data_IF_757706518117
#
_entry.id   IF_757706518117
#
_cell.length_a   1.000
_cell.length_b   1.000
_cell.length_c   1.000
_cell.angle_alpha   90.00
_cell.angle_beta   90.00
_cell.angle_gamma   90.00
#
_symmetry.space_group_name_H-M   'P 1'
#
loop_
_entity.id
_entity.type
_entity.pdbx_description
1 polymer ?
#
# COMPACT_ATOMS: atom_id res chain seq x y z
N UNK A 1 -4.89 0.22 6.51
CA UNK A 1 -5.07 1.62 5.77
C UNK A 1 -3.95 2.65 6.61
N UNK A 2 -2.61 2.48 7.50
CA UNK A 2 -1.46 3.17 7.24
C UNK A 2 -0.94 4.09 6.45
N UNK A 3 -1.15 4.28 4.82
CA UNK A 3 -0.60 4.97 4.28
C UNK A 3 -1.63 6.09 3.81
N UNK A 4 -3.12 5.61 4.06
CA UNK A 4 -3.98 6.28 3.63
C UNK A 4 -4.08 7.45 4.69
N UNK A 5 -4.22 6.66 6.18
CA UNK A 5 -4.36 7.75 7.35
C UNK A 5 -3.44 8.49 7.45
N UNK A 6 -2.08 8.45 6.87
CA UNK A 6 -0.67 9.34 7.27
C UNK A 6 -0.30 10.08 6.03
N UNK A 7 -0.99 10.01 5.37
CA UNK A 7 -1.05 10.80 3.92
C UNK A 7 -1.04 12.14 3.90
N UNK A 8 0.43 12.77 4.05
CA UNK A 8 0.34 14.32 4.45
C UNK A 8 -0.76 15.61 3.15
N UNK A 9 -0.94 15.23 2.28
CA UNK A 9 -1.87 15.77 1.65
C UNK A 9 -3.25 15.18 1.17
N UNK A 10 -3.61 14.12 1.22
CA UNK A 10 -4.69 13.29 2.07
C UNK A 10 -5.12 12.87 0.43
N UNK A 11 -3.91 12.78 -0.19
CA UNK A 11 -4.46 12.15 -1.42
C UNK A 11 -4.40 10.49 -1.97
N UNK A 12 -4.39 10.27 -1.04
CA UNK A 12 -4.63 8.46 -1.06
C UNK A 12 -6.59 8.25 -0.44
N UNK A 13 -7.05 9.47 -0.31
CA UNK A 13 -8.57 9.37 0.34
C UNK A 13 -8.75 8.23 1.01
N UNK A 14 -10.07 8.35 1.03
CA UNK A 14 -10.94 7.39 2.36
C UNK A 14 -11.86 5.78 1.61
N UNK A 15 -11.18 5.75 0.37
CA UNK A 15 -11.56 4.68 -0.58
C UNK A 15 -11.46 3.43 0.29
N UNK A 16 -12.60 2.95 0.55
CA UNK A 16 -12.47 1.40 0.77
C UNK A 16 -12.76 0.06 0.08
N UNK A 17 -13.12 0.71 -1.13
CA UNK A 17 -13.28 -0.43 -2.15
C UNK A 17 -12.64 0.23 -3.77
N UNK A 18 -12.26 -0.75 -4.55
CA UNK A 18 -11.63 -0.11 -5.89
C UNK A 18 -12.23 0.23 -6.36
N UNK A 19 -12.33 0.84 -7.30
CA UNK A 19 -13.13 1.49 -8.26
C UNK A 19 -12.64 1.46 -10.20
N UNK A 20 -13.73 1.55 -10.93
CA UNK A 20 -13.33 1.51 -12.23
C UNK A 20 -13.17 3.17 -13.02
N UNK A 21 -13.81 3.92 -11.84
CA UNK A 21 -13.41 5.39 -12.13
C UNK A 21 -11.83 5.83 -12.29
N UNK A 22 -11.65 6.79 -13.01
CA UNK A 22 -10.78 7.28 -13.30
C UNK A 22 -10.18 8.63 -12.98
N UNK A 23 -9.43 9.47 -12.39
CA UNK A 23 -8.91 10.34 -11.84
C UNK A 23 -7.96 10.96 -12.65
N UNK A 24 -7.58 12.12 -12.79
CA UNK A 24 -6.51 12.94 -13.63
C UNK A 24 -4.97 12.07 -13.60
N UNK A 25 -4.29 11.59 -14.19
CA UNK A 25 -3.07 10.57 -13.89
C UNK A 25 -3.08 9.56 -13.56
N UNK A 26 -4.27 8.77 -13.69
CA UNK A 26 -4.71 7.70 -13.26
C UNK A 26 -4.58 6.52 -14.61
N UNK A 27 -4.41 5.26 -14.60
CA UNK A 27 -3.99 4.46 -15.63
C UNK A 27 -5.61 3.68 -15.74
N UNK A 28 -6.24 3.78 -16.76
CA UNK A 28 -7.42 3.30 -17.20
C UNK A 28 -7.62 1.53 -17.45
N UNK A 29 -9.14 0.80 -17.27
CA UNK A 29 -8.81 -0.15 -18.18
C UNK A 29 -8.79 -1.36 -16.58
N UNK A 30 -8.41 -0.98 -15.48
CA UNK A 30 -8.25 -1.52 -14.08
C UNK A 30 -9.26 -1.43 -13.22
N UNK A 31 -9.38 -2.20 -12.18
CA UNK A 31 -10.22 -1.72 -10.82
C UNK A 31 -9.18 -1.36 -9.93
N UNK A 32 -9.25 -0.35 -9.59
CA UNK A 32 -7.86 -0.20 -8.68
C UNK A 32 -8.40 0.74 -7.23
N UNK A 33 -8.02 1.52 -6.61
CA UNK A 33 -7.79 2.48 -5.25
C UNK A 33 -6.91 3.63 -6.25
N UNK A 34 -7.65 4.79 -6.37
CA UNK A 34 -7.48 6.25 -6.93
C UNK A 34 -6.27 6.78 -6.20
N UNK A 35 -5.36 7.86 -6.51
CA UNK A 35 -4.89 8.29 -5.75
C UNK A 35 -5.19 9.36 -6.31
N UNK A 36 -5.15 11.19 -5.86
CA UNK A 36 -5.24 11.91 -6.28
C UNK A 36 -4.29 12.71 -6.68
N UNK A 37 -3.45 12.41 -8.03
CA UNK A 37 -1.77 13.06 -8.04
C UNK A 37 -2.04 14.39 -8.22
N UNK A 38 -3.18 15.01 -8.46
CA UNK A 38 -2.95 16.77 -8.08
C UNK A 38 -2.21 17.32 -6.72
N UNK A 39 -3.22 16.78 -5.67
CA UNK A 39 -2.65 16.75 -4.17
C UNK A 39 -1.53 16.30 -3.78
N UNK A 40 -1.24 15.10 -4.64
CA UNK A 40 0.14 14.59 -4.12
C UNK A 40 1.45 15.18 -4.94
N UNK A 41 1.55 15.69 -5.44
CA UNK A 41 2.41 16.30 -5.97
C UNK A 41 2.83 17.31 -5.02
N UNK A 42 2.04 18.36 -4.12
CA UNK A 42 2.60 19.79 -4.05
C UNK A 42 2.99 18.85 -2.65
N UNK A 43 3.19 18.04 -2.05
CA UNK A 43 4.28 16.96 -1.22
C UNK A 43 5.48 16.92 -2.05
N UNK A 44 5.67 16.89 -3.20
CA UNK A 44 7.01 16.53 -4.18
C UNK A 44 7.04 14.81 -4.93
N UNK A 45 5.56 14.87 -4.00
CA UNK A 45 5.34 13.08 -5.17
C UNK A 45 5.30 13.66 -6.57
N UNK A 46 5.80 12.00 -7.32
CA UNK A 46 6.21 10.91 -6.92
C UNK A 46 7.53 11.04 -6.31
N UNK A 47 8.32 11.68 -6.34
CA UNK A 47 10.00 11.97 -6.43
C UNK A 47 10.62 11.91 -5.40
N UNK A 48 9.57 12.91 -3.94
CA UNK A 48 10.24 13.56 -2.74
C UNK A 48 9.24 12.79 -1.81
N UNK A 49 8.01 12.77 -1.93
CA UNK A 49 7.18 12.39 -0.23
C UNK A 49 7.66 11.36 0.01
N UNK A 50 6.99 9.93 -0.73
CA UNK A 50 7.51 8.27 -0.51
C UNK A 50 6.81 8.10 0.73
N UNK A 51 6.63 9.04 1.70
CA UNK A 51 5.28 8.71 2.70
C UNK A 51 4.60 7.28 2.84
N UNK A 52 3.85 7.30 1.85
CA UNK A 52 3.33 5.66 1.90
C UNK A 52 4.14 5.13 1.71
N UNK A 53 4.67 4.52 1.17
CA UNK A 53 6.08 3.77 0.92
C UNK A 53 6.81 3.16 2.09
N UNK A 54 7.54 4.38 3.04
CA UNK A 54 8.03 4.33 4.54
C UNK A 54 7.00 3.43 5.48
N UNK A 55 5.71 4.01 5.36
CA UNK A 55 4.72 3.47 6.64
C UNK A 55 4.16 2.04 5.84
N UNK A 56 4.46 1.42 4.83
CA UNK A 56 3.94 0.33 3.95
C UNK A 56 4.51 -0.95 4.91
N UNK A 57 3.77 -1.73 5.82
CA UNK A 57 4.44 -2.58 6.74
C UNK A 57 4.62 -3.72 6.04
N UNK A 58 5.04 -3.56 4.48
CA UNK A 58 4.87 -4.77 3.67
C UNK A 58 6.76 -4.08 3.30
N UNK A 59 7.19 -3.26 3.91
CA UNK A 59 8.17 -2.37 2.90
C UNK A 59 9.67 -1.32 4.08
N UNK A 60 8.92 -2.82 4.85
CA UNK A 60 9.76 -2.37 6.52
C UNK A 60 11.26 -3.77 6.33
N UNK A 61 12.57 -3.70 6.74
CA UNK A 61 13.60 -5.00 6.56
C UNK A 61 13.46 -6.11 7.32
N UNK A 62 13.79 -7.01 7.33
CA UNK A 62 13.02 -8.42 8.02
C UNK A 62 13.21 -8.70 9.40
N UNK A 63 13.26 -7.11 10.25
CA UNK A 63 12.58 -7.13 11.39
C UNK A 63 11.01 -6.47 11.45
N UNK A 64 10.99 -5.88 10.38
CA UNK A 64 9.32 -5.30 9.91
C UNK A 64 8.59 -6.38 10.91
N UNK A 65 7.29 -5.80 11.57
CA UNK A 65 6.23 -6.75 12.24
C UNK A 65 5.49 -7.85 11.11
N UNK A 66 5.59 -7.88 10.17
CA UNK A 66 4.63 -9.13 9.38
C UNK A 66 5.86 -10.10 9.12
N UNK A 67 7.37 -9.83 9.02
CA UNK A 67 8.10 -11.23 8.72
C UNK A 67 7.95 -11.60 9.67
N UNK A 68 8.11 -11.93 11.02
CA UNK A 68 7.94 -12.73 12.26
C UNK A 68 6.49 -13.24 11.92
N UNK A 69 5.73 -12.33 11.92
CA UNK A 69 4.34 -13.08 12.02
C UNK A 69 4.13 -13.88 10.94
N UNK A 70 4.40 -13.45 9.64
CA UNK A 70 4.44 -15.03 8.77
C UNK A 70 5.39 -16.06 8.87
N UNK A 71 6.34 -15.68 9.37
CA UNK A 71 7.46 -16.92 9.53
C UNK A 71 6.44 -17.43 10.45
N UNK A 72 5.92 -17.48 11.80
CA UNK A 72 5.51 -17.90 13.01
C UNK A 72 4.47 -18.67 12.17
N UNK A 73 3.47 -18.52 11.56
CA UNK A 73 2.44 -18.77 10.75
C UNK A 73 2.71 -20.15 9.90
N UNK A 74 3.79 -19.34 8.94
CA UNK A 74 4.64 -21.01 8.41
C UNK A 74 5.25 -21.96 9.32
N UNK A 75 5.92 -21.55 10.33
CA UNK A 75 6.69 -22.66 10.93
C UNK A 75 5.48 -23.64 11.46
N UNK A 76 4.71 -22.83 12.45
CA UNK A 76 3.64 -23.63 13.47
C UNK A 76 2.45 -23.91 12.13
N UNK A 77 1.98 -23.94 11.53
CA UNK A 77 0.93 -24.78 10.15
C UNK A 77 1.46 -24.76 8.75
N UNK A 78 1.67 -25.79 8.63
CA UNK A 78 2.19 -26.32 7.37
C UNK A 78 1.16 -26.25 6.27
N UNK A 79 0.21 -25.90 6.40
CA UNK A 79 -1.33 -25.99 5.07
C UNK A 79 -0.92 -24.57 4.42
N UNK A 80 -0.06 -23.79 5.03
CA UNK A 80 -0.56 -22.61 4.55
C UNK A 80 1.23 -22.52 3.70
N UNK A 81 2.17 -23.62 3.49
CA UNK A 81 3.20 -23.50 3.08
C UNK A 81 3.21 -22.85 1.90
N UNK A 82 2.31 -23.53 1.15
CA UNK A 82 1.89 -23.42 -0.47
C UNK A 82 1.41 -22.31 -1.05
N UNK A 83 1.03 -21.38 0.55
CA UNK A 83 -0.01 -20.32 -0.18
C UNK A 83 0.95 -18.92 0.39
N UNK A 84 2.19 -19.22 1.18
CA UNK A 84 3.54 -18.11 1.04
C UNK A 84 4.62 -18.35 0.26
N UNK A 85 4.29 -19.34 -0.03
CA UNK A 85 5.72 -19.89 -0.96
C UNK A 85 5.47 -19.26 -2.79
N UNK A 86 4.50 -18.37 -3.06
CA UNK A 86 3.92 -18.23 -4.12
C UNK A 86 3.65 -16.61 -4.28
#
# INVERSE_FOLDING_TARGET
>A
MRCAEKCPSEALGQQKEPTWEVGPGNRSGYRGWRVDWLKCRETGAPSRCGVCHTLCPFNHPNEGMIHPIVRSVSAATPVFNSFFKN
#
